data_IF_266371045590
#
_entry.id   IF_266371045590
#
_cell.length_a   1.000
_cell.length_b   1.000
_cell.length_c   1.000
_cell.angle_alpha   90.00
_cell.angle_beta   90.00
_cell.angle_gamma   90.00
#
_symmetry.space_group_name_H-M   'P 1'
#
loop_
_entity.id
_entity.type
_entity.pdbx_description
1 polymer ?
#
# COMPACT_ATOMS: atom_id res chain seq x y z
N UNK A 1 -13.65 -52.95 -4.97
CA UNK A 1 -13.20 -52.20 -6.14
C UNK A 1 -14.17 -50.29 -6.58
N UNK A 2 -15.07 -50.80 -6.82
CA UNK A 2 -15.86 -49.30 -7.29
C UNK A 2 -16.02 -48.45 -5.57
N UNK A 3 -16.45 -49.25 -4.97
CA UNK A 3 -16.63 -48.27 -3.68
C UNK A 3 -15.67 -47.67 -2.91
N UNK A 4 -14.64 -48.72 -3.11
CA UNK A 4 -12.72 -47.97 -2.45
C UNK A 4 -12.66 -46.75 -3.47
N UNK A 5 -12.83 -46.90 -4.83
CA UNK A 5 -12.24 -46.02 -5.57
C UNK A 5 -13.26 -44.87 -5.99
N UNK A 6 -14.36 -44.38 -5.20
CA UNK A 6 -15.16 -43.55 -4.64
C UNK A 6 -14.62 -42.64 -3.63
N UNK A 7 -14.09 -43.51 -2.34
CA UNK A 7 -13.73 -43.04 -1.31
C UNK A 7 -12.36 -41.93 -1.19
N UNK A 8 -11.47 -42.64 -2.42
CA UNK A 8 -9.92 -42.00 -2.62
C UNK A 8 -10.11 -40.65 -3.28
N UNK A 9 -11.42 -41.02 -4.13
CA UNK A 9 -11.01 -39.91 -5.22
C UNK A 9 -12.01 -38.70 -3.70
N UNK A 10 -12.94 -39.02 -3.33
CA UNK A 10 -13.42 -38.02 -2.02
C UNK A 10 -12.14 -37.65 -1.33
N UNK A 11 -11.12 -38.25 -0.79
CA UNK A 11 -10.21 -37.75 0.14
C UNK A 11 -9.36 -37.09 -0.60
N UNK A 12 -8.92 -37.21 -2.30
CA UNK A 12 -8.27 -36.45 -2.86
C UNK A 12 -8.99 -35.08 -3.26
N UNK A 13 -10.06 -35.15 -3.57
CA UNK A 13 -10.96 -33.69 -3.42
C UNK A 13 -10.85 -33.21 -2.61
N UNK A 14 -11.23 -33.66 -1.11
CA UNK A 14 -11.07 -32.77 0.03
C UNK A 14 -10.02 -32.44 0.29
N UNK A 15 -8.48 -32.81 0.49
CA UNK A 15 -6.95 -32.65 -0.03
C UNK A 15 -6.99 -31.61 -0.54
N UNK A 16 -7.22 -31.21 -2.00
CA UNK A 16 -7.69 -30.20 -2.63
C UNK A 16 -8.32 -28.82 -2.80
N UNK A 17 -9.38 -29.14 -2.25
CA UNK A 17 -10.12 -28.13 -1.47
C UNK A 17 -9.95 -27.49 0.05
N UNK A 18 -9.16 -28.26 0.68
CA UNK A 18 -8.37 -28.02 1.61
C UNK A 18 -7.39 -27.04 1.52
N UNK A 19 -6.45 -27.26 0.48
CA UNK A 19 -5.32 -26.46 -0.03
C UNK A 19 -5.93 -25.45 -0.64
N UNK A 20 -6.65 -25.28 -1.48
CA UNK A 20 -7.13 -24.48 -2.15
C UNK A 20 -7.43 -23.34 -1.14
N UNK A 21 -8.77 -23.23 -0.07
CA UNK A 21 -9.14 -22.31 0.74
C UNK A 21 -7.84 -22.50 1.72
N UNK A 22 -6.81 -22.80 1.94
CA UNK A 22 -5.87 -22.48 2.82
C UNK A 22 -4.55 -21.52 2.32
N UNK A 23 -4.97 -21.89 0.91
CA UNK A 23 -3.62 -20.95 -0.52
C UNK A 23 -4.52 -19.70 -0.41
N UNK A 24 -5.70 -19.51 -1.01
CA UNK A 24 -6.61 -18.27 -0.69
C UNK A 24 -6.25 -17.58 0.62
N UNK A 25 -6.84 -17.96 1.90
CA UNK A 25 -6.50 -17.39 3.15
C UNK A 25 -5.13 -17.41 3.09
N UNK A 26 -3.96 -17.16 3.05
CA UNK A 26 -2.49 -17.31 2.89
C UNK A 26 -2.02 -16.15 2.00
N UNK A 27 -3.26 -16.40 0.85
CA UNK A 27 -2.68 -15.47 -0.10
C UNK A 27 -3.41 -14.29 -0.04
N UNK A 28 -4.71 -13.82 0.80
CA UNK A 28 -5.15 -12.79 0.91
C UNK A 28 -4.26 -12.26 2.38
N UNK A 29 -4.27 -12.60 2.94
CA UNK A 29 -3.26 -11.97 4.35
C UNK A 29 -1.91 -11.64 4.22
N UNK A 30 -1.03 -12.23 2.83
CA UNK A 30 -0.08 -11.87 2.45
C UNK A 30 -0.02 -10.43 1.56
N UNK A 31 -1.22 -9.85 1.13
CA UNK A 31 -1.90 -8.91 0.43
C UNK A 31 -2.36 -8.11 1.61
N UNK A 32 -2.68 -8.30 2.84
CA UNK A 32 -3.18 -7.53 3.60
C UNK A 32 -1.94 -7.39 4.11
N UNK A 33 -0.87 -7.97 4.53
CA UNK A 33 0.45 -7.19 5.24
C UNK A 33 1.25 -6.50 4.36
N UNK A 34 1.26 -6.65 3.19
CA UNK A 34 1.82 -5.97 2.19
C UNK A 34 1.47 -4.66 1.72
N UNK A 35 -0.07 -4.23 2.22
CA UNK A 35 -1.14 -3.38 2.32
C UNK A 35 -0.63 -2.55 3.01
N UNK A 36 -0.14 -3.06 4.08
CA UNK A 36 0.14 -2.24 5.25
C UNK A 36 1.80 -1.84 4.88
N UNK A 37 2.31 -2.65 4.76
CA UNK A 37 3.43 -1.76 4.78
C UNK A 37 3.64 -1.06 3.68
N UNK A 38 3.08 -0.76 2.83
CA UNK A 38 3.27 0.52 1.49
C UNK A 38 2.47 1.57 2.35
N UNK A 39 1.66 1.51 3.03
CA UNK A 39 0.72 2.53 3.92
C UNK A 39 2.20 3.10 4.68
N UNK A 40 2.93 2.57 5.43
CA UNK A 40 3.99 3.02 6.56
C UNK A 40 5.25 3.21 5.80
N UNK A 41 5.24 3.12 4.11
CA UNK A 41 6.50 3.74 3.55
C UNK A 41 6.16 4.94 2.71
N UNK A 42 4.56 5.34 2.87
CA UNK A 42 3.94 6.73 2.23
C UNK A 42 4.98 7.25 2.03
N UNK A 43 4.85 8.31 0.60
CA UNK A 43 5.90 9.02 0.37
C UNK A 43 5.23 10.59 1.30
N UNK A 44 6.26 10.97 2.13
CA UNK A 44 5.74 12.37 3.20
C UNK A 44 5.65 13.22 2.28
N UNK A 45 4.98 14.64 2.57
CA UNK A 45 5.68 16.02 2.08
C UNK A 45 5.11 16.96 2.95
N UNK A 46 6.42 18.00 2.85
CA UNK A 46 6.39 19.33 3.78
C UNK A 46 5.54 19.92 3.51
N UNK A 47 4.18 20.21 4.29
CA UNK A 47 3.48 21.73 3.71
C UNK A 47 2.98 22.59 4.48
N UNK A 48 3.13 24.15 4.42
CA UNK A 48 2.86 24.90 5.47
C UNK A 48 1.16 25.08 5.15
N UNK A 49 0.55 24.78 6.61
CA UNK A 49 -0.80 25.36 6.59
C UNK A 49 -1.11 25.86 8.18
N UNK A 50 -1.68 26.84 7.98
CA UNK A 50 -1.87 27.92 8.79
C UNK A 50 -1.06 28.21 9.60
N UNK A 51 -0.02 28.60 8.76
CA UNK A 51 1.18 29.06 9.55
C UNK A 51 2.09 28.20 9.63
N UNK A 52 2.17 27.23 9.77
CA UNK A 52 3.30 26.53 9.90
C UNK A 52 3.27 25.15 9.62
N UNK A 53 4.88 24.47 9.20
CA UNK A 53 5.07 23.26 8.71
C UNK A 53 4.46 21.97 9.19
N UNK A 54 3.64 21.31 8.59
CA UNK A 54 2.99 20.17 8.88
C UNK A 54 3.31 18.89 7.59
N UNK A 55 4.08 17.62 8.39
CA UNK A 55 4.23 16.83 7.67
C UNK A 55 3.18 16.27 7.29
N UNK A 56 2.52 15.90 5.88
CA UNK A 56 1.70 14.65 5.71
C UNK A 56 1.92 13.69 4.49
N UNK A 57 1.04 12.62 4.53
CA UNK A 57 1.17 11.99 3.50
C UNK A 57 1.11 12.42 2.44
N UNK A 58 2.21 12.48 1.12
CA UNK A 58 1.92 12.72 -0.11
C UNK A 58 0.67 13.16 -0.79
N UNK A 59 -0.55 11.74 -0.69
CA UNK A 59 -1.63 11.81 -1.07
C UNK A 59 -2.52 12.63 -0.58
N UNK A 60 -2.08 13.38 0.64
CA UNK A 60 -3.16 14.22 1.41
C UNK A 60 -2.53 15.23 1.02
N UNK A 61 -1.66 15.97 0.24
CA UNK A 61 -1.39 17.28 -0.58
C UNK A 61 -2.82 17.55 -1.27
N UNK A 62 -3.07 18.52 -1.35
CA UNK A 62 -4.52 19.07 -1.82
C UNK A 62 -3.67 20.78 -2.70
N UNK A 63 -5.09 21.35 -3.65
CA UNK A 63 -4.59 22.62 -4.10
C UNK A 63 -4.37 23.58 -3.24
N UNK A 64 -3.62 24.69 -3.27
CA UNK A 64 -3.46 25.48 -1.80
C UNK A 64 -2.72 25.22 -1.20
N UNK A 65 -2.24 24.18 -1.11
CA UNK A 65 -1.38 23.61 0.06
C UNK A 65 0.45 24.24 -0.62
N UNK A 66 1.18 25.17 0.05
CA UNK A 66 2.14 25.46 -0.03
C UNK A 66 3.48 24.32 0.40
N UNK A 67 3.67 23.87 -0.62
CA UNK A 67 5.02 22.97 -0.55
C UNK A 67 6.25 23.43 0.03
N UNK A 68 6.98 22.71 0.79
CA UNK A 68 8.17 23.20 1.53
C UNK A 68 9.30 22.25 0.90
N UNK A 69 10.10 22.36 -0.07
CA UNK A 69 11.05 21.97 -0.59
C UNK A 69 13.31 21.67 -0.32
N UNK A 70 13.24 20.93 -0.33
CA UNK A 70 14.74 20.98 0.46
C UNK A 70 16.06 20.11 -0.61
N UNK A 71 16.92 20.25 -1.09
CA UNK A 71 17.74 19.61 -2.17
C UNK A 71 17.60 17.98 -1.82
N UNK A 72 16.83 17.49 -3.17
CA UNK A 72 16.52 16.12 -3.05
C UNK A 72 15.07 15.05 -2.50
N UNK A 73 14.87 16.52 -2.49
CA UNK A 73 13.31 16.36 -2.43
C UNK A 73 12.40 15.62 -3.64
N UNK A 74 11.35 14.69 -3.33
CA UNK A 74 10.73 14.90 -4.06
C UNK A 74 9.41 15.71 -4.26
N UNK A 75 9.21 16.32 -5.48
CA UNK A 75 8.03 17.05 -5.63
C UNK A 75 6.46 16.31 -5.27
N UNK A 76 5.84 16.63 -4.20
CA UNK A 76 4.80 15.75 -3.95
C UNK A 76 3.62 15.68 -5.40
N UNK A 77 2.89 16.84 -5.78
CA UNK A 77 2.40 17.50 -6.76
C UNK A 77 3.13 18.62 -7.60
N UNK A 78 2.24 18.28 -8.85
CA UNK A 78 2.28 19.89 -9.81
C UNK A 78 2.31 20.70 -9.10
N UNK A 79 2.92 21.42 -9.09
CA UNK A 79 2.83 23.49 -8.41
C UNK A 79 3.99 24.47 -9.51
N UNK A 80 3.38 25.52 -8.69
CA UNK A 80 3.95 26.75 -9.32
C UNK A 80 4.61 26.92 -8.39
N UNK A 81 6.03 27.31 -8.55
CA UNK A 81 7.26 28.18 -8.14
C UNK A 81 6.64 29.56 -7.50
N UNK A 82 6.93 29.73 -6.01
CA UNK A 82 6.62 30.68 -5.44
C UNK A 82 7.53 32.21 -4.64
N UNK A 83 8.95 30.93 -4.50
CA UNK A 83 9.53 31.68 -3.58
C UNK A 83 10.92 30.48 -4.36
N UNK A 84 12.00 31.22 -4.40
CA UNK A 84 12.99 29.84 -4.49
C UNK A 84 14.85 30.36 -4.18
N UNK A 85 15.50 29.91 -3.29
CA UNK A 85 16.43 30.77 -2.72
C UNK A 85 17.59 29.68 -3.05
N UNK A 86 18.48 30.09 -4.11
CA UNK A 86 20.06 29.17 -3.85
C UNK A 86 20.62 29.48 -2.76
N UNK A 87 21.06 28.52 -2.01
CA UNK A 87 21.69 28.38 -0.41
C UNK A 87 23.00 28.05 -0.66
#
# INVERSE_FOLDING_TARGET
MLLDEWIDAGVILAIVVLNAVLGYVQEARAEDALARLKEMAAPLALVLRDGRPIVVPTAEVVPGDVLVLEAGDRIAADARVVEAVHL
#
